data_IF_239076454685
#
_entry.id   IF_239076454685
#
_cell.length_a   1.000
_cell.length_b   1.000
_cell.length_c   1.000
_cell.angle_alpha   90.00
_cell.angle_beta   90.00
_cell.angle_gamma   90.00
#
_symmetry.space_group_name_H-M   'P 1'
#
loop_
_entity.id
_entity.type
_entity.pdbx_description
1 polymer ?
#
# COMPACT_ATOMS: atom_id res chain seq x y z
N UNK A 1 -0.17 20.72 -7.77
CA UNK A 1 -0.35 19.00 -7.37
C UNK A 1 -1.55 18.54 -8.62
N UNK A 2 -1.25 18.67 -9.59
CA UNK A 2 -2.16 17.72 -10.36
C UNK A 2 -2.24 16.96 -10.42
N UNK A 3 -3.98 16.50 -10.89
CA UNK A 3 -4.47 14.88 -10.84
C UNK A 3 -3.43 13.96 -12.31
N UNK A 4 -2.86 14.30 -12.67
CA UNK A 4 -2.14 13.38 -13.36
C UNK A 4 -1.56 12.61 -13.24
N UNK A 5 -0.73 11.99 -11.70
CA UNK A 5 -0.48 11.27 -11.42
C UNK A 5 -1.60 10.18 -10.24
N UNK A 6 -2.35 10.51 -10.27
CA UNK A 6 -3.01 9.86 -9.67
C UNK A 6 -3.71 8.31 -10.40
N UNK A 7 -3.62 7.47 -9.41
CA UNK A 7 -3.31 6.32 -10.09
C UNK A 7 -4.28 5.16 -8.94
N UNK A 8 -5.15 3.75 -8.91
CA UNK A 8 -5.43 3.41 -8.25
C UNK A 8 -4.86 2.26 -7.32
N UNK A 9 -4.58 1.65 -6.65
CA UNK A 9 -3.83 0.76 -5.41
C UNK A 9 -4.28 -0.09 -4.95
N UNK A 10 -3.74 -1.30 -4.31
CA UNK A 10 -4.75 -2.36 -3.73
C UNK A 10 -3.70 -2.48 -2.49
N UNK A 11 -4.77 -2.21 -1.72
CA UNK A 11 -4.23 -2.15 -0.16
C UNK A 11 -3.08 -3.21 0.18
N UNK A 12 -4.24 -4.33 -0.08
CA UNK A 12 -3.46 -6.12 -0.28
C UNK A 12 -2.49 -6.22 -1.70
N UNK A 13 -1.79 -6.59 -2.15
CA UNK A 13 -1.55 -6.78 -3.22
C UNK A 13 -1.55 -7.74 -3.96
N UNK A 14 -2.21 -7.77 -5.18
CA UNK A 14 -2.66 -8.87 -5.78
C UNK A 14 -1.50 -10.23 -5.77
N UNK A 15 -0.55 -10.13 -5.69
CA UNK A 15 0.80 -11.02 -5.50
C UNK A 15 0.34 -11.75 -4.31
N UNK A 16 -0.11 -11.42 -3.42
CA UNK A 16 -0.90 -11.90 -2.42
C UNK A 16 -1.90 -12.20 -1.93
N UNK A 17 -2.95 -12.33 -2.43
CA UNK A 17 -4.09 -13.12 -2.65
C UNK A 17 -5.08 -12.06 -2.72
N UNK A 18 -4.40 -10.16 -2.29
CA UNK A 18 -5.65 -9.08 -2.55
C UNK A 18 -6.22 -9.37 -3.82
N UNK A 19 -7.90 -9.22 -3.26
CA UNK A 19 -8.79 -9.28 -4.41
C UNK A 19 -9.25 -7.71 -5.12
N UNK A 20 -9.33 -7.78 -6.22
CA UNK A 20 -10.19 -6.22 -6.68
C UNK A 20 -11.15 -5.84 -6.36
N UNK A 21 -11.72 -5.39 -5.07
CA UNK A 21 -12.73 -5.35 -4.61
C UNK A 21 -12.23 -3.66 -4.27
N UNK A 22 -13.81 -3.05 -4.02
CA UNK A 22 -14.33 -1.76 -3.33
C UNK A 22 -13.65 -1.26 -1.88
N UNK A 23 -13.67 -2.46 -1.40
CA UNK A 23 -12.87 -2.33 0.27
C UNK A 23 -11.13 -2.69 0.32
N UNK A 24 -10.25 -2.85 -1.29
CA UNK A 24 -9.12 -3.26 -1.25
C UNK A 24 -8.54 -2.18 -2.12
N UNK A 25 -9.29 -1.91 -2.75
CA UNK A 25 -8.89 0.09 -4.24
C UNK A 25 -9.01 1.09 -3.73
N UNK A 26 -7.60 2.05 -3.59
CA UNK A 26 -7.65 2.97 -3.04
C UNK A 26 -7.07 3.97 -3.91
N UNK A 27 -7.36 5.03 -4.19
CA UNK A 27 -6.47 5.91 -5.09
C UNK A 27 -5.50 6.43 -4.04
N UNK A 28 -4.17 6.24 -5.26
CA UNK A 28 -2.79 6.80 -4.76
C UNK A 28 -2.12 6.94 -5.71
N UNK A 29 -1.22 8.37 -5.47
CA UNK A 29 -0.13 8.20 -6.36
C UNK A 29 0.45 7.29 -6.66
N UNK A 30 1.52 7.58 -7.92
CA UNK A 30 2.24 6.25 -9.17
C UNK A 30 3.83 6.17 -8.00
N UNK A 31 3.90 7.52 -7.21
CA UNK A 31 5.10 7.29 -6.82
C UNK A 31 5.07 6.67 -5.25
N UNK A 32 3.94 6.69 -4.52
CA UNK A 32 3.49 5.96 -3.51
C UNK A 32 3.26 4.27 -3.94
N UNK A 33 2.61 4.09 -4.67
CA UNK A 33 2.43 2.60 -5.02
C UNK A 33 3.91 1.75 -5.70
N UNK A 34 4.53 2.53 -6.27
CA UNK A 34 6.40 1.95 -6.18
C UNK A 34 7.13 1.36 -5.18
N UNK A 35 6.76 3.17 -4.19
CA UNK A 35 7.60 2.66 -3.01
C UNK A 35 6.80 1.99 -2.18
N UNK A 36 6.09 1.59 -2.33
CA UNK A 36 5.07 0.47 -1.34
C UNK A 36 5.55 -0.76 -1.46
N UNK A 37 6.09 -0.90 -3.12
CA UNK A 37 5.99 -2.60 -3.73
C UNK A 37 4.75 -3.33 -2.78
N UNK A 38 5.36 -4.38 -2.04
CA UNK A 38 4.53 -5.99 -2.00
C UNK A 38 3.98 -5.40 -0.42
N UNK A 39 4.48 -4.37 0.15
CA UNK A 39 4.19 -4.33 1.46
C UNK A 39 2.81 -3.95 2.36
N UNK A 40 2.28 -4.54 3.12
CA UNK A 40 1.42 -4.45 3.10
C UNK A 40 1.00 -3.08 4.70
N UNK A 41 0.23 -2.75 5.01
CA UNK A 41 0.00 -1.84 5.60
C UNK A 41 0.48 -2.14 7.60
N UNK A 42 -0.11 -4.12 7.49
CA UNK A 42 0.12 -4.15 8.67
C UNK A 42 1.95 -4.98 8.82
N UNK A 43 2.62 -4.99 7.85
CA UNK A 43 3.83 -5.14 8.22
C UNK A 43 4.47 -3.95 8.09
N UNK A 44 4.28 -2.60 8.10
CA UNK A 44 4.71 -1.09 8.30
C UNK A 44 4.41 -1.17 9.82
N UNK A 45 3.53 -1.72 10.49
CA UNK A 45 3.20 -1.88 11.72
C UNK A 45 4.03 -2.21 12.54
N UNK A 46 4.02 -3.61 12.23
CA UNK A 46 4.93 -4.69 12.77
C UNK A 46 5.77 -4.02 13.13
N UNK A 47 6.63 -3.58 11.55
CA UNK A 47 8.41 -2.95 12.16
C UNK A 47 8.34 -1.72 12.88
N UNK A 48 7.56 -0.84 12.88
CA UNK A 48 7.67 0.02 13.90
C UNK A 48 7.27 -0.18 15.43
N UNK A 49 6.45 -1.53 15.56
CA UNK A 49 6.37 -1.90 17.22
C UNK A 49 7.82 -2.69 16.93
N UNK A 50 8.23 -3.43 16.06
CA UNK A 50 9.51 -4.17 16.74
C UNK A 50 10.91 -2.82 16.94
N UNK A 51 10.68 -1.65 15.99
CA UNK A 51 12.08 -0.36 16.12
C UNK A 51 11.61 -0.02 17.53
N UNK A 52 10.51 -0.46 17.67
CA UNK A 52 9.96 0.67 19.41
C UNK A 52 10.57 -0.56 20.46
N UNK A 53 10.47 -1.59 20.13
CA UNK A 53 10.97 -2.39 21.50
C UNK A 53 12.24 -2.85 21.23
N UNK A 54 13.15 -2.20 20.69
CA UNK A 54 14.61 -2.20 20.36
C UNK A 54 15.54 -1.03 20.67
#
# INVERSE_FOLDING_TARGET
>A
MGSENQTMDHVVPLAREGKSTRGNVVPAFQACNRSKNLTTPAETLLDQIKTKEA
#
